data_IF_659125572125
#
_entry.id   IF_659125572125
#
_cell.length_a   1.000
_cell.length_b   1.000
_cell.length_c   1.000
_cell.angle_alpha   90.00
_cell.angle_beta   90.00
_cell.angle_gamma   90.00
#
_symmetry.space_group_name_H-M   'P 1'
#
loop_
_entity.id
_entity.type
_entity.pdbx_description
1 polymer ?
#
# COMPACT_ATOMS: atom_id res chain seq x y z
N UNK A 1 -6.65 52.76 44.97
CA UNK A 1 -6.00 51.44 44.75
C UNK A 1 -6.01 50.25 45.11
N UNK A 2 -5.10 49.70 44.09
CA UNK A 2 -4.96 48.17 44.08
C UNK A 2 -6.00 47.18 43.74
N UNK A 3 -6.02 46.18 42.97
CA UNK A 3 -5.39 45.44 42.22
C UNK A 3 -6.28 44.59 41.44
N UNK A 4 -5.86 44.67 39.54
CA UNK A 4 -5.58 43.59 38.93
C UNK A 4 -6.13 42.55 38.80
N UNK A 5 -6.35 42.55 37.54
CA UNK A 5 -6.68 40.83 36.74
C UNK A 5 -6.46 39.58 36.93
N UNK A 6 -7.52 38.76 36.65
CA UNK A 6 -7.42 37.73 36.88
C UNK A 6 -7.79 37.53 35.37
N UNK A 7 -6.49 37.26 34.48
CA UNK A 7 -6.41 36.62 32.63
C UNK A 7 -7.36 35.00 32.32
N UNK A 8 -8.32 34.66 31.38
CA UNK A 8 -8.31 33.70 30.90
C UNK A 8 -7.17 32.57 31.21
N UNK A 9 -7.06 31.45 31.59
CA UNK A 9 -6.52 30.22 31.55
C UNK A 9 -7.36 29.12 31.48
N UNK A 10 -7.99 29.18 30.34
CA UNK A 10 -9.04 27.92 29.93
C UNK A 10 -9.13 27.77 28.42
N UNK A 11 -8.03 28.90 27.69
CA UNK A 11 -8.27 28.07 26.32
C UNK A 11 -6.53 27.57 26.05
N UNK A 12 -5.79 26.83 26.75
CA UNK A 12 -4.78 26.57 26.16
C UNK A 12 -4.41 24.73 26.69
N UNK A 13 -5.62 23.73 27.02
CA UNK A 13 -5.54 22.33 27.05
C UNK A 13 -6.80 21.51 26.03
N UNK A 14 -6.67 22.16 25.44
CA UNK A 14 -7.68 21.73 23.99
C UNK A 14 -6.52 21.69 22.49
N UNK A 15 -5.47 22.07 22.39
CA UNK A 15 -4.44 22.07 21.37
C UNK A 15 -3.38 20.65 21.09
N UNK A 16 -3.67 19.93 22.10
CA UNK A 16 -2.61 19.41 22.30
C UNK A 16 -3.18 17.76 21.57
N UNK A 17 -4.47 17.42 21.72
CA UNK A 17 -5.19 16.31 21.29
C UNK A 17 -5.54 15.96 19.51
N UNK A 18 -4.75 16.77 19.02
CA UNK A 18 -5.17 16.90 17.48
C UNK A 18 -4.08 16.05 16.77
N UNK A 19 -2.60 15.76 17.67
CA UNK A 19 -1.67 14.64 17.15
C UNK A 19 -1.53 13.54 16.95
N UNK A 20 -3.20 12.92 17.10
CA UNK A 20 -3.32 11.26 17.25
C UNK A 20 -4.16 10.99 15.94
N UNK A 21 -4.89 11.77 15.02
CA UNK A 21 -5.97 11.19 13.96
C UNK A 21 -5.03 12.05 12.51
N UNK A 22 -4.23 10.37 12.43
CA UNK A 22 -4.61 11.19 10.87
C UNK A 22 -5.66 11.70 9.94
N UNK A 23 -5.11 12.97 9.35
CA UNK A 23 -6.32 13.52 8.76
C UNK A 23 -6.93 12.40 7.54
N UNK A 24 -8.34 12.82 7.71
CA UNK A 24 -9.03 11.67 6.73
C UNK A 24 -9.01 11.39 5.10
N UNK A 25 -7.85 12.88 4.73
CA UNK A 25 -7.63 12.72 4.04
C UNK A 25 -5.91 12.56 3.23
N UNK A 26 -5.46 11.86 4.32
CA UNK A 26 -4.34 11.29 4.13
C UNK A 26 -3.63 10.03 3.22
N UNK A 27 -4.89 9.24 2.96
CA UNK A 27 -4.43 8.42 2.18
C UNK A 27 -4.80 8.87 0.30
N UNK A 28 -4.23 9.12 -0.50
CA UNK A 28 -3.96 9.35 -1.59
C UNK A 28 -4.08 8.02 -2.42
N UNK A 29 -5.12 7.52 -3.21
CA UNK A 29 -5.33 6.26 -3.99
C UNK A 29 -5.72 7.27 -5.49
N UNK A 30 -4.84 6.30 -6.54
CA UNK A 30 -4.69 6.52 -7.66
C UNK A 30 -4.69 5.77 -8.91
N UNK A 31 -5.30 6.32 -10.82
CA UNK A 31 -4.41 5.42 -11.28
C UNK A 31 -2.65 5.73 -11.94
N UNK A 32 -1.94 5.11 -11.69
CA UNK A 32 -0.71 5.42 -11.80
C UNK A 32 -0.02 5.24 -12.84
N UNK A 33 0.24 5.47 -14.01
CA UNK A 33 1.34 5.20 -15.11
C UNK A 33 3.17 5.35 -14.31
N UNK A 34 4.11 4.16 -14.34
CA UNK A 34 5.03 4.11 -13.84
C UNK A 34 5.65 5.60 -14.70
N UNK A 35 6.55 6.00 -14.50
CA UNK A 35 7.81 6.45 -14.93
C UNK A 35 8.81 5.79 -14.49
N UNK A 36 9.06 5.56 -13.07
CA UNK A 36 10.64 5.39 -12.41
C UNK A 36 10.11 4.59 -10.98
N UNK A 37 10.71 3.59 -11.09
CA UNK A 37 11.28 2.68 -9.65
C UNK A 37 12.89 2.42 -9.40
N UNK A 38 13.16 3.43 -8.49
CA UNK A 38 14.54 3.14 -8.38
C UNK A 38 15.16 2.93 -6.80
N UNK A 39 15.95 1.74 -6.99
CA UNK A 39 16.48 1.23 -5.49
C UNK A 39 17.25 2.77 -4.76
N UNK A 40 16.92 2.83 -3.59
CA UNK A 40 17.47 4.01 -2.84
C UNK A 40 17.66 3.69 -1.33
N UNK A 41 18.71 2.81 -1.08
CA UNK A 41 19.32 2.87 0.36
C UNK A 41 18.87 3.77 1.09
N UNK A 42 18.57 3.23 2.58
CA UNK A 42 18.75 4.38 3.53
C UNK A 42 19.97 4.79 3.79
N UNK A 43 20.23 6.36 4.26
CA UNK A 43 21.85 6.29 4.70
C UNK A 43 22.15 4.84 6.03
N UNK A 44 23.51 4.91 6.24
CA UNK A 44 23.70 3.79 7.09
C UNK A 44 23.90 4.84 8.27
N UNK A 45 23.05 5.23 9.30
CA UNK A 45 23.55 5.21 10.74
C UNK A 45 24.12 5.02 11.39
N UNK A 46 24.94 4.99 11.46
CA UNK A 46 26.14 4.73 12.80
C UNK A 46 25.32 3.98 14.37
N UNK A 47 25.41 2.91 14.12
CA UNK A 47 25.13 2.27 15.57
C UNK A 47 25.43 3.22 16.89
N UNK A 48 24.43 3.59 17.81
CA UNK A 48 25.18 4.25 19.26
C UNK A 48 25.83 2.73 19.34
N UNK A 49 26.95 3.26 20.46
CA UNK A 49 27.50 2.24 21.46
C UNK A 49 27.73 2.85 22.88
N UNK A 50 26.93 2.03 23.62
CA UNK A 50 26.65 2.20 25.24
C UNK A 50 27.97 1.49 25.66
N UNK A 51 28.14 1.95 26.63
CA UNK A 51 29.14 1.37 27.96
C UNK A 51 28.40 1.03 29.23
N UNK A 52 28.84 0.07 29.38
CA UNK A 52 28.45 -1.02 30.95
C UNK A 52 29.59 -0.81 31.19
N UNK A 53 29.66 -0.60 32.79
CA UNK A 53 30.25 -0.43 33.90
C UNK A 53 30.16 -1.62 35.07
N UNK A 54 30.43 -2.67 35.13
CA UNK A 54 30.46 -3.87 36.29
C UNK A 54 31.27 -3.77 36.69
N UNK A 55 31.20 -3.07 38.46
CA UNK A 55 32.36 -3.36 39.16
C UNK A 55 33.81 -2.42 38.41
N UNK A 56 35.11 -3.04 38.58
CA UNK A 56 36.01 -2.98 37.87
C UNK A 56 35.98 -3.36 36.10
N UNK A 57 35.01 -3.91 35.81
CA UNK A 57 34.96 -4.16 34.04
C UNK A 57 34.32 -3.13 33.97
N UNK A 58 34.35 -2.95 32.58
CA UNK A 58 34.02 -1.96 31.14
C UNK A 58 33.90 -2.51 30.17
N UNK A 59 32.82 -2.91 29.53
CA UNK A 59 32.23 -3.19 27.98
C UNK A 59 31.56 -2.44 27.89
N UNK A 60 31.84 -2.67 26.30
CA UNK A 60 31.05 -1.45 25.39
C UNK A 60 30.31 -2.88 23.94
N UNK A 61 28.90 -1.96 24.11
CA UNK A 61 27.85 -3.00 23.65
C UNK A 61 27.05 -2.12 22.31
N UNK A 62 27.43 -2.14 21.07
CA UNK A 62 26.65 -1.83 19.97
C UNK A 62 25.25 -2.11 19.05
N UNK A 63 24.66 -1.07 19.64
CA UNK A 63 23.44 -1.56 19.24
C UNK A 63 22.85 -1.24 17.25
N UNK A 64 23.13 -2.89 16.71
CA UNK A 64 22.97 -2.89 15.49
C UNK A 64 21.27 -3.40 14.93
N UNK A 65 20.79 -1.99 14.96
CA UNK A 65 19.44 -2.31 13.79
C UNK A 65 19.98 -2.77 12.67
N UNK A 66 19.25 -3.58 12.02
CA UNK A 66 19.27 -4.11 10.67
C UNK A 66 18.00 -3.59 9.78
N UNK A 67 17.88 -3.22 8.64
CA UNK A 67 16.49 -2.55 8.50
C UNK A 67 16.55 -4.22 7.16
N UNK A 68 15.14 -4.92 7.26
CA UNK A 68 14.70 -5.90 6.62
C UNK A 68 14.32 -5.65 5.26
N UNK A 69 13.71 -4.32 5.25
CA UNK A 69 13.17 -3.97 3.89
C UNK A 69 14.81 -2.83 3.31
N UNK A 70 14.29 -3.28 1.52
CA UNK A 70 14.71 -2.45 0.87
C UNK A 70 13.87 -1.07 0.78
N UNK A 71 14.58 -0.13 0.55
CA UNK A 71 13.89 1.18 0.41
C UNK A 71 14.27 1.49 -1.28
N UNK A 72 13.23 1.89 -1.89
CA UNK A 72 12.82 2.45 -3.15
C UNK A 72 11.85 3.84 -3.30
N UNK A 73 12.39 4.25 -4.24
CA UNK A 73 11.87 5.73 -4.80
C UNK A 73 10.81 5.40 -6.21
N UNK A 74 10.00 5.34 -6.22
CA UNK A 74 8.82 5.48 -7.02
C UNK A 74 7.80 6.61 -7.64
N UNK A 75 8.38 6.50 -8.79
CA UNK A 75 7.65 8.20 -9.24
C UNK A 75 6.33 7.63 -10.87
N UNK A 76 5.47 8.39 -10.46
CA UNK A 76 4.22 7.71 -11.49
C UNK A 76 3.85 9.28 -12.11
N UNK A 77 3.12 8.83 -13.10
CA UNK A 77 2.00 10.17 -13.24
C UNK A 77 0.85 9.80 -13.13
N UNK A 78 0.49 10.58 -12.47
CA UNK A 78 -1.38 10.71 -12.31
C UNK A 78 -2.15 10.28 -12.89
N UNK A 79 -2.73 9.77 -13.94
CA UNK A 79 -3.50 9.35 -15.02
C UNK A 79 -5.11 9.89 -14.28
N UNK A 80 -5.60 9.08 -13.01
CA UNK A 80 -6.92 9.16 -12.24
C UNK A 80 -6.91 9.43 -11.09
N UNK A 81 -7.59 10.36 -10.40
CA UNK A 81 -7.16 10.14 -8.83
C UNK A 81 -8.94 9.61 -8.12
N UNK A 82 -8.59 8.59 -7.19
CA UNK A 82 -9.58 7.75 -6.67
C UNK A 82 -10.21 8.27 -5.25
N UNK A 83 -9.02 8.83 -4.84
CA UNK A 83 -9.46 9.37 -3.09
C UNK A 83 -8.08 10.27 -2.79
N UNK A 84 -8.55 11.28 -2.33
CA UNK A 84 -8.19 12.34 -1.31
C UNK A 84 -7.33 13.66 -2.59
N UNK A 85 -6.53 14.14 -2.15
CA UNK A 85 -6.20 15.14 -3.24
C UNK A 85 -4.95 15.63 -3.33
N UNK A 86 -4.13 15.66 -4.70
CA UNK A 86 -3.43 16.00 -5.32
C UNK A 86 -3.14 16.98 -5.92
N UNK A 87 -2.08 17.83 -6.15
CA UNK A 87 -2.22 19.00 -6.98
C UNK A 87 -1.21 19.10 -8.36
N UNK A 88 -0.73 18.09 -8.88
CA UNK A 88 0.53 17.85 -9.43
C UNK A 88 0.01 16.46 -10.34
N UNK A 89 0.51 16.31 -11.65
CA UNK A 89 0.06 15.04 -12.42
C UNK A 89 1.13 14.02 -12.11
N UNK A 90 2.45 14.24 -11.90
CA UNK A 90 3.39 12.93 -11.20
C UNK A 90 3.69 13.46 -10.04
N UNK A 91 3.50 11.90 -8.90
CA UNK A 91 3.96 11.78 -7.70
C UNK A 91 5.32 10.72 -7.41
N UNK A 92 5.88 11.72 -5.98
CA UNK A 92 6.82 10.53 -6.05
C UNK A 92 6.49 10.14 -4.70
N UNK A 93 7.04 8.68 -3.96
CA UNK A 93 6.70 7.92 -2.58
C UNK A 93 7.85 7.30 -2.45
N UNK A 94 8.01 7.05 -0.95
CA UNK A 94 8.89 5.64 -0.71
C UNK A 94 8.39 4.41 -0.59
N UNK A 95 8.88 3.69 -0.95
CA UNK A 95 8.33 2.49 -0.96
C UNK A 95 9.53 1.54 0.20
N UNK A 96 9.11 0.60 0.88
CA UNK A 96 10.10 -0.19 1.73
C UNK A 96 9.22 -2.05 1.14
N UNK A 97 9.82 -2.56 0.40
CA UNK A 97 9.86 -4.12 0.22
C UNK A 97 10.40 -4.93 1.23
N UNK A 98 10.18 -5.80 1.34
CA UNK A 98 10.86 -7.25 2.25
C UNK A 98 11.43 -7.95 0.89
N UNK A 99 11.34 -8.31 0.27
CA UNK A 99 11.47 -9.27 -0.91
C UNK A 99 12.39 -8.40 -2.23
N UNK A 100 12.57 -7.45 -1.65
CA UNK A 100 13.16 -6.78 -2.95
C UNK A 100 12.88 -5.80 -3.75
N UNK A 101 12.71 -5.88 -5.46
CA UNK A 101 11.68 -5.04 -5.59
C UNK A 101 10.51 -4.74 -5.76
N UNK A 102 9.52 -4.07 -5.28
CA UNK A 102 7.86 -3.81 -5.23
C UNK A 102 7.23 -4.55 -6.51
N UNK A 103 6.07 -5.67 -6.26
CA UNK A 103 5.85 -6.33 -6.86
C UNK A 103 5.23 -5.38 -8.21
N UNK A 104 4.30 -3.92 -7.79
CA UNK A 104 4.32 -3.54 -8.26
C UNK A 104 4.56 -2.97 -9.96
N UNK A 105 5.65 -2.56 -9.79
CA UNK A 105 6.64 -1.97 -10.37
C UNK A 105 6.60 -3.02 -11.57
N UNK A 106 6.59 -4.39 -12.03
CA UNK A 106 6.60 -4.52 -13.23
C UNK A 106 5.49 -4.79 -14.08
N UNK A 107 4.18 -3.42 -13.46
CA UNK A 107 3.25 -3.44 -13.96
C UNK A 107 3.47 -2.13 -14.71
N UNK A 108 2.83 -1.51 -15.91
CA UNK A 108 3.08 -0.07 -16.60
C UNK A 108 2.01 0.81 -15.91
N UNK A 109 0.69 0.08 -15.93
CA UNK A 109 -0.35 0.69 -15.34
C UNK A 109 -0.97 -0.10 -13.68
N UNK A 110 -1.04 1.16 -12.85
CA UNK A 110 -1.34 0.00 -11.22
C UNK A 110 -1.96 1.16 -10.42
N UNK A 111 -3.01 0.83 -9.55
CA UNK A 111 -4.18 0.96 -8.89
C UNK A 111 -3.17 1.60 -7.57
N UNK A 112 -2.60 2.43 -6.93
CA UNK A 112 -1.51 2.52 -6.04
C UNK A 112 -2.40 3.40 -4.94
N UNK A 113 -2.14 3.09 -3.67
CA UNK A 113 -2.43 2.99 -2.07
C UNK A 113 -1.18 4.11 -1.70
N UNK A 114 -1.10 5.68 -1.15
CA UNK A 114 -0.28 6.34 -0.44
C UNK A 114 -0.46 7.16 0.73
N UNK A 115 0.36 6.91 1.50
CA UNK A 115 -0.20 7.40 2.82
C UNK A 115 0.88 8.69 2.80
N UNK A 116 0.29 9.82 3.76
CA UNK A 116 1.54 11.06 4.53
C UNK A 116 1.80 10.36 5.55
N UNK A 117 2.85 10.45 5.78
CA UNK A 117 3.78 10.61 6.83
C UNK A 117 4.69 11.13 7.27
N UNK A 118 5.23 12.08 7.98
CA UNK A 118 5.55 13.60 8.49
C UNK A 118 6.30 13.93 7.42
N UNK A 119 5.49 14.51 6.29
CA UNK A 119 5.21 15.80 5.31
C UNK A 119 5.69 14.68 3.92
N UNK A 120 6.28 13.35 4.43
CA UNK A 120 6.35 12.60 3.08
C UNK A 120 5.45 11.35 2.47
N UNK A 121 5.51 11.02 1.54
CA UNK A 121 4.94 10.29 1.14
C UNK A 121 5.32 8.60 1.03
N UNK A 122 4.25 7.60 1.23
CA UNK A 122 5.08 6.03 1.79
C UNK A 122 4.04 5.50 0.87
N UNK A 123 4.34 4.30 0.11
CA UNK A 123 3.59 3.52 -0.58
C UNK A 123 2.61 2.89 0.61
N UNK A 124 1.56 2.22 0.93
CA UNK A 124 0.71 1.25 1.71
C UNK A 124 1.40 -0.20 1.42
N UNK A 125 2.32 -0.35 2.38
CA UNK A 125 2.97 -1.88 1.88
C UNK A 125 2.16 -2.99 1.38
N UNK A 126 2.49 -3.37 0.34
CA UNK A 126 2.15 -4.18 -0.74
C UNK A 126 0.45 -4.07 -1.22
N UNK A 127 0.14 -2.74 -0.84
CA UNK A 127 -1.31 -2.59 -1.18
C UNK A 127 -1.14 -1.70 -2.84
N UNK A 128 -1.29 -2.64 -3.78
CA UNK A 128 -1.36 -1.88 -5.06
C UNK A 128 -2.67 -3.22 -6.19
N UNK A 129 -2.76 -2.64 -6.75
CA UNK A 129 -3.93 -3.34 -7.85
C UNK A 129 -2.74 -3.22 -9.23
N UNK A 130 -2.38 -4.06 -9.91
CA UNK A 130 -2.64 -3.98 -11.74
C UNK A 130 -3.64 -4.12 -12.42
N UNK A 131 -3.44 -3.01 -13.39
CA UNK A 131 -4.92 -3.05 -13.96
C UNK A 131 -4.32 -3.16 -15.67
N UNK A 132 -5.28 -3.38 -15.93
CA UNK A 132 -5.56 -3.65 -17.66
C UNK A 132 -6.77 -2.73 -18.31
N UNK A 133 -6.89 -2.58 -19.39
CA UNK A 133 -7.42 -1.71 -20.39
C UNK A 133 -8.76 -2.68 -20.46
N UNK A 134 -9.99 -2.37 -20.42
CA UNK A 134 -10.82 -3.13 -21.08
C UNK A 134 -11.80 -2.45 -22.08
N UNK A 135 -12.51 -3.39 -23.31
CA UNK A 135 -12.98 -3.00 -24.36
C UNK A 135 -13.84 -2.17 -24.02
N UNK A 136 -14.22 -1.38 -22.94
CA UNK A 136 -14.96 -0.50 -22.80
C UNK A 136 -13.71 0.75 -22.18
N UNK A 137 -12.62 1.02 -22.64
CA UNK A 137 -11.93 1.67 -22.11
C UNK A 137 -12.32 2.14 -20.90
N UNK A 138 -12.39 1.09 -19.87
CA UNK A 138 -12.33 1.13 -18.30
C UNK A 138 -11.15 0.48 -18.15
N UNK A 139 -10.40 0.78 -16.53
CA UNK A 139 -9.60 0.34 -16.01
C UNK A 139 -10.22 -0.92 -15.25
N UNK A 140 -9.14 -2.02 -14.94
CA UNK A 140 -9.96 -3.50 -13.98
C UNK A 140 -8.67 -4.50 -13.80
N UNK A 141 -8.57 -4.80 -12.58
CA UNK A 141 -7.59 -5.76 -12.28
C UNK A 141 -8.69 -7.17 -12.01
N UNK A 142 -7.65 -8.41 -12.19
CA UNK A 142 -8.31 -9.77 -11.99
C UNK A 142 -8.71 -10.22 -10.90
N UNK A 143 -9.52 -11.17 -10.67
CA UNK A 143 -9.92 -11.51 -8.64
C UNK A 143 -8.85 -11.81 -8.35
N UNK A 144 -8.68 -11.40 -7.21
CA UNK A 144 -7.66 -11.48 -6.01
C UNK A 144 -8.19 -12.11 -4.73
N UNK A 145 -7.50 -13.49 -4.64
CA UNK A 145 -8.12 -14.50 -4.01
C UNK A 145 -7.43 -14.08 -2.69
N UNK A 146 -6.60 -12.93 -2.31
CA UNK A 146 -5.81 -12.61 -0.92
C UNK A 146 -6.60 -11.66 -0.48
N UNK A 147 -7.03 -10.69 -1.56
CA UNK A 147 -8.03 -9.75 -1.14
C UNK A 147 -9.05 -10.27 -0.43
N UNK A 148 -10.03 -10.83 -1.46
CA UNK A 148 -11.23 -11.51 -1.11
C UNK A 148 -11.24 -12.95 0.12
N UNK A 149 -9.98 -13.54 0.53
CA UNK A 149 -9.66 -14.26 1.51
C UNK A 149 -8.75 -13.51 3.00
N UNK A 150 -9.10 -12.24 3.05
CA UNK A 150 -8.06 -11.42 4.08
C UNK A 150 -8.77 -11.89 5.17
N UNK A 151 -7.76 -11.74 6.52
CA UNK A 151 -8.37 -12.27 7.57
C UNK A 151 -9.34 -11.87 8.70
N UNK A 152 -9.32 -10.13 8.43
CA UNK A 152 -10.10 -9.00 8.02
C UNK A 152 -11.66 -8.85 7.19
N UNK A 153 -12.06 -9.94 7.23
CA UNK A 153 -13.09 -9.79 6.06
C UNK A 153 -14.47 -9.66 6.64
N UNK A 154 -14.75 -8.63 7.89
CA UNK A 154 -16.05 -8.90 8.27
C UNK A 154 -17.35 -9.22 7.50
N UNK A 155 -17.18 -8.56 6.12
CA UNK A 155 -18.45 -8.08 5.22
C UNK A 155 -17.84 -7.41 4.07
N UNK A 156 -17.71 -8.28 2.98
CA UNK A 156 -17.21 -7.64 1.84
C UNK A 156 -18.89 -7.85 1.06
N UNK A 157 -18.81 -6.69 0.29
CA UNK A 157 -19.91 -6.14 -0.33
C UNK A 157 -19.79 -6.01 -1.81
N UNK A 158 -18.56 -6.03 -2.15
CA UNK A 158 -18.14 -5.82 -3.55
C UNK A 158 -18.07 -7.52 -4.11
N UNK A 159 -18.78 -7.61 -5.38
CA UNK A 159 -18.50 -8.61 -5.98
C UNK A 159 -17.86 -8.93 -7.30
N UNK A 160 -17.23 -10.23 -7.71
CA UNK A 160 -15.93 -10.21 -8.95
C UNK A 160 -17.49 -10.07 -10.14
N UNK A 161 -17.27 -9.82 -11.21
CA UNK A 161 -17.67 -9.53 -12.91
C UNK A 161 -16.95 -10.33 -13.59
N UNK A 162 -17.69 -10.67 -14.51
CA UNK A 162 -17.07 -10.96 -16.13
C UNK A 162 -16.49 -9.87 -16.36
N UNK A 163 -15.28 -9.32 -16.77
CA UNK A 163 -14.86 -8.69 -17.65
C UNK A 163 -14.14 -9.08 -18.91
N UNK A 164 -14.32 -8.00 -19.90
CA UNK A 164 -13.93 -7.89 -21.33
C UNK A 164 -12.49 -7.13 -21.39
N UNK A 165 -11.69 -7.76 -21.19
CA UNK A 165 -10.13 -7.33 -21.31
C UNK A 165 -9.59 -7.11 -22.60
N UNK A 166 -9.25 -6.12 -23.14
CA UNK A 166 -8.35 -5.62 -24.87
C UNK A 166 -7.98 -6.47 -25.08
N UNK A 167 -7.37 -7.27 -23.88
CA UNK A 167 -5.71 -8.36 -24.19
C UNK A 167 -5.96 -9.34 -23.05
N UNK A 168 -5.78 -10.22 -23.94
CA UNK A 168 -5.52 -12.00 -23.21
C UNK A 168 -4.78 -11.58 -21.62
N UNK A 169 -5.48 -11.85 -20.38
CA UNK A 169 -4.51 -11.83 -19.54
C UNK A 169 -4.46 -13.02 -18.95
N UNK A 170 -2.97 -13.74 -18.43
CA UNK A 170 -2.90 -14.83 -18.23
C UNK A 170 -1.68 -14.95 -17.23
N UNK A 171 -1.56 -15.90 -16.52
CA UNK A 171 -0.48 -16.04 -15.85
C UNK A 171 -0.17 -17.48 -16.02
N UNK A 172 1.46 -17.88 -15.81
CA UNK A 172 2.19 -19.24 -16.16
C UNK A 172 1.72 -20.11 -14.78
N UNK A 173 1.46 -20.67 -14.94
CA UNK A 173 1.12 -21.77 -13.42
C UNK A 173 1.34 -23.19 -13.67
N UNK A 174 2.34 -23.79 -14.50
CA UNK A 174 2.86 -25.31 -14.70
C UNK A 174 4.14 -25.18 -13.39
N UNK A 175 4.37 -24.56 -12.70
CA UNK A 175 5.04 -24.60 -10.95
C UNK A 175 4.65 -24.82 -10.03
N UNK A 176 3.14 -24.81 -10.29
CA UNK A 176 2.51 -24.81 -9.37
C UNK A 176 1.50 -25.84 -8.68
N UNK A 177 1.62 -26.35 -7.62
CA UNK A 177 0.43 -27.65 -7.19
C UNK A 177 -0.84 -27.53 -7.83
N UNK A 178 -1.40 -28.54 -7.94
CA UNK A 178 -3.17 -28.57 -8.19
C UNK A 178 -3.86 -27.90 -7.06
N UNK A 179 -3.17 -27.85 -5.86
CA UNK A 179 -4.12 -27.19 -4.83
C UNK A 179 -3.59 -25.80 -4.59
N UNK A 180 -2.29 -25.27 -4.94
CA UNK A 180 -1.72 -23.73 -5.46
C UNK A 180 -3.08 -23.50 -6.42
N UNK A 181 -2.76 -23.66 -7.16
CA UNK A 181 -3.64 -23.57 -8.75
C UNK A 181 -5.38 -23.37 -8.23
N UNK A 182 -5.75 -24.21 -7.03
CA UNK A 182 -7.13 -23.87 -6.64
C UNK A 182 -6.94 -22.89 -5.61
N UNK A 183 -6.46 -22.63 -4.89
CA UNK A 183 -6.71 -21.92 -3.74
C UNK A 183 -6.22 -19.85 -4.74
N UNK A 184 -5.60 -19.84 -5.91
CA UNK A 184 -4.49 -18.49 -6.00
C UNK A 184 -5.72 -18.02 -7.10
N UNK A 185 -5.74 -19.15 -8.21
CA UNK A 185 -6.90 -19.09 -9.22
C UNK A 185 -7.98 -19.68 -9.49
N UNK A 186 -8.52 -19.86 -8.91
CA UNK A 186 -10.30 -20.42 -8.77
C UNK A 186 -11.07 -20.11 -9.46
N UNK A 187 -11.84 -21.31 -10.03
CA UNK A 187 -13.20 -21.07 -10.92
C UNK A 187 -14.33 -20.69 -10.09
N UNK A 188 -14.91 -19.78 -10.62
CA UNK A 188 -15.13 -19.29 -12.38
C UNK A 188 -14.43 -18.13 -12.23
N UNK A 189 -13.20 -17.71 -11.38
CA UNK A 189 -12.43 -16.37 -11.94
C UNK A 189 -11.54 -16.34 -12.58
N UNK A 190 -10.76 -17.99 -13.15
CA UNK A 190 -10.04 -17.81 -14.18
C UNK A 190 -10.13 -19.45 -14.73
N UNK A 191 -9.96 -19.15 -16.27
CA UNK A 191 -9.96 -20.70 -16.84
C UNK A 191 -8.57 -20.89 -17.07
N UNK A 192 -8.58 -22.57 -16.69
CA UNK A 192 -6.78 -23.23 -16.37
C UNK A 192 -6.92 -23.88 -17.68
N UNK A 193 -5.66 -23.56 -18.80
CA UNK A 193 -5.67 -23.97 -19.98
C UNK A 193 -4.12 -24.34 -20.46
N UNK A 194 -3.40 -25.51 -20.85
CA UNK A 194 -2.10 -25.27 -21.51
C UNK A 194 -1.19 -24.81 -20.28
N UNK A 195 -0.77 -25.05 -19.41
CA UNK A 195 -0.22 -24.43 -18.42
C UNK A 195 -0.54 -22.68 -17.71
N UNK A 196 -1.35 -22.78 -18.62
CA UNK A 196 -2.05 -20.73 -17.76
C UNK A 196 -3.39 -20.97 -17.11
N UNK A 197 -3.65 -19.94 -16.23
CA UNK A 197 -4.57 -19.52 -15.98
C UNK A 197 -5.42 -18.05 -16.11
N UNK A 198 -5.92 -18.01 -17.43
CA UNK A 198 -6.41 -17.11 -18.44
C UNK A 198 -7.42 -16.37 -17.29
N UNK A 199 -7.62 -15.19 -17.47
CA UNK A 199 -8.08 -13.95 -16.33
C UNK A 199 -9.93 -14.31 -17.09
N UNK A 200 -10.89 -14.23 -16.15
CA UNK A 200 -12.69 -13.83 -16.75
C UNK A 200 -12.81 -13.02 -16.16
N UNK A 201 -12.51 -13.11 -14.52
CA UNK A 201 -13.70 -12.48 -13.30
C UNK A 201 -12.69 -11.74 -12.87
N UNK A 202 -12.91 -10.39 -12.42
CA UNK A 202 -12.10 -9.01 -11.96
C UNK A 202 -12.87 -8.26 -11.44
N UNK A 203 -12.45 -6.81 -11.02
CA UNK A 203 -13.32 -5.74 -10.59
C UNK A 203 -12.83 -4.21 -11.07
N UNK A 204 -13.64 -3.59 -11.86
CA UNK A 204 -13.35 -1.89 -11.96
C UNK A 204 -12.71 -1.25 -10.55
N UNK A 205 -11.97 -0.55 -11.06
CA UNK A 205 -11.15 0.71 -9.82
C UNK A 205 -12.03 1.33 -8.77
N UNK A 206 -13.42 1.39 -8.55
CA UNK A 206 -14.12 1.99 -7.55
C UNK A 206 -14.41 0.59 -6.80
N UNK A 207 -14.57 -0.76 -7.15
CA UNK A 207 -15.07 -1.73 -7.08
C UNK A 207 -13.33 -2.33 -6.27
N UNK A 208 -12.58 -2.06 -6.71
CA UNK A 208 -11.25 -2.52 -5.69
C UNK A 208 -11.01 -1.42 -4.74
N UNK A 209 -10.96 -0.37 -5.21
CA UNK A 209 -10.81 0.95 -3.63
C UNK A 209 -11.93 -0.11 -2.41
N UNK A 210 -13.01 -0.05 -2.96
CA UNK A 210 -14.03 -0.39 -1.89
C UNK A 210 -13.47 -1.80 -1.32
N UNK A 211 -13.01 -2.83 -1.69
CA UNK A 211 -12.57 -4.23 -1.28
C UNK A 211 -11.65 -3.85 -0.45
N UNK A 212 -10.42 -3.25 -0.57
CA UNK A 212 -9.44 -2.67 0.58
C UNK A 212 -10.15 -1.85 1.25
N UNK A 213 -11.08 -1.14 1.23
CA UNK A 213 -12.02 -0.19 2.40
C UNK A 213 -12.44 -1.44 3.40
N UNK A 214 -12.96 -2.71 2.82
CA UNK A 214 -13.90 -3.34 3.47
C UNK A 214 -12.68 -4.91 4.27
N UNK A 215 -11.31 -4.10 3.91
CA UNK A 215 -10.08 -5.18 4.33
C UNK A 215 -9.22 -5.13 4.94
N UNK A 216 -8.00 -4.88 4.25
CA UNK A 216 -6.59 -4.20 4.76
C UNK A 216 -6.97 -2.84 5.37
N UNK A 217 -7.58 -2.29 4.34
CA UNK A 217 -7.18 -0.39 5.31
C UNK A 217 -7.92 -0.53 6.58
N UNK A 218 -8.90 -1.33 6.12
CA UNK A 218 -10.14 -1.28 7.99
C UNK A 218 -9.45 -1.83 8.94
N UNK A 219 -8.43 -2.91 8.61
CA UNK A 219 -7.05 -3.06 9.18
C UNK A 219 -6.12 -2.57 9.86
N UNK A 220 -6.06 -1.57 8.92
CA UNK A 220 -4.74 -0.45 9.57
C UNK A 220 -5.54 0.70 10.08
N UNK A 221 -7.07 0.41 10.36
CA UNK A 221 -7.83 1.70 11.06
C UNK A 221 -7.68 3.07 10.02
N UNK A 222 -7.54 3.13 8.82
CA UNK A 222 -7.48 3.77 7.56
C UNK A 222 -9.02 4.45 7.62
N UNK A 223 -9.72 3.06 7.63
CA UNK A 223 -10.98 2.76 7.66
C UNK A 223 -12.04 1.97 8.39
#
# INVERSE_FOLDING_TARGET
MKTTTITILTLLISLTSVFGQTPKDSLLVFIGEKIEVKYSPEEKKESPVDTIIEGNDTSYVRHVSVSMDSRYIAKYKILQLINGSYKQDTIEFFVFDHYGEPAFSKYQTVLLFVSYYNGKLYHEKYQYFDLYLTTDNKWASPYSSGDYNHPFKDKITVKPERIAFKEEISFPVDKYSSDDIKTWFPKPYYDIKNGKAIVIYGNYVDDLFKLKQQTILKARGIY
#
